data_IF_921799749499
#
_entry.id   IF_921799749499
#
_cell.length_a   1.000
_cell.length_b   1.000
_cell.length_c   1.000
_cell.angle_alpha   90.00
_cell.angle_beta   90.00
_cell.angle_gamma   90.00
#
_symmetry.space_group_name_H-M   'P 1'
#
loop_
_entity.id
_entity.type
_entity.pdbx_description
1 polymer ?
#
# COMPACT_ATOMS: atom_id res chain seq x y z
N UNK A 1 -0.22 7.81 -10.51
CA UNK A 1 0.73 7.29 -9.59
C UNK A 1 1.00 8.69 -8.73
N UNK A 2 1.30 8.89 -7.42
CA UNK A 2 1.62 10.17 -6.51
C UNK A 2 3.05 9.26 -5.48
N UNK A 3 4.13 9.61 -5.99
CA UNK A 3 5.83 8.80 -5.68
C UNK A 3 5.71 10.27 -4.65
N UNK A 4 5.00 11.37 -4.09
CA UNK A 4 5.79 12.41 -3.00
C UNK A 4 4.56 11.23 -1.69
N UNK A 5 4.03 10.06 -1.54
CA UNK A 5 4.26 9.15 -0.68
C UNK A 5 4.95 7.77 -0.46
N UNK A 6 5.72 7.98 -1.41
CA UNK A 6 7.20 7.11 -1.13
C UNK A 6 8.04 7.93 -0.21
N UNK A 7 8.32 7.47 1.18
CA UNK A 7 8.95 8.23 2.36
C UNK A 7 10.69 7.72 1.75
N UNK A 8 11.35 8.62 2.52
CA UNK A 8 12.73 7.55 2.32
C UNK A 8 13.40 6.92 2.73
N UNK A 9 12.41 6.55 3.56
CA UNK A 9 12.98 4.52 4.26
C UNK A 9 12.29 4.24 3.68
N UNK A 10 11.46 4.25 2.42
CA UNK A 10 10.89 3.42 1.34
C UNK A 10 12.12 3.46 0.36
N UNK A 11 12.45 4.79 -0.18
CA UNK A 11 13.50 4.98 -1.35
C UNK A 11 14.84 3.93 -0.61
N UNK A 12 15.11 4.12 0.47
CA UNK A 12 16.51 3.68 0.89
C UNK A 12 16.14 2.32 0.98
N UNK A 13 15.37 0.93 1.99
CA UNK A 13 15.07 0.43 1.79
C UNK A 13 15.11 -0.20 0.74
N UNK A 14 14.32 0.01 -0.63
CA UNK A 14 14.47 -0.32 -2.15
C UNK A 14 15.71 -0.41 -2.71
N UNK A 15 16.50 0.73 -2.15
CA UNK A 15 17.97 1.00 -2.80
C UNK A 15 18.69 0.20 -2.48
N UNK A 16 18.69 -0.83 -0.97
CA UNK A 16 19.84 -1.15 -0.20
C UNK A 16 19.46 -2.68 -0.83
N UNK A 17 18.14 -3.33 -1.31
CA UNK A 17 17.64 -4.18 -1.77
C UNK A 17 18.20 -4.29 -3.23
N UNK A 18 18.07 -3.39 -3.96
CA UNK A 18 18.67 -3.41 -5.29
C UNK A 18 20.45 -3.16 -5.54
N UNK A 19 21.29 -2.86 -4.58
CA UNK A 19 22.51 -2.65 -4.78
C UNK A 19 22.82 -4.18 -3.77
N UNK A 20 22.16 -5.05 -2.97
CA UNK A 20 22.24 -5.98 -2.75
C UNK A 20 22.52 -7.33 -4.01
N UNK A 21 21.93 -6.72 -4.64
CA UNK A 21 21.61 -7.54 -6.48
C UNK A 21 22.92 -7.23 -7.38
N UNK A 22 23.75 -6.33 -7.22
CA UNK A 22 24.80 -5.58 -7.44
C UNK A 22 26.40 -6.09 -7.18
N UNK A 23 27.45 -6.12 -7.86
CA UNK A 23 28.49 -6.30 -7.53
C UNK A 23 29.52 -4.79 -7.08
N UNK A 24 30.11 -4.93 -6.51
CA UNK A 24 31.11 -3.76 -5.81
C UNK A 24 31.47 -2.69 -7.43
N UNK A 25 31.92 -3.48 -8.32
CA UNK A 25 32.32 -3.46 -9.63
C UNK A 25 31.11 -2.29 -10.41
N UNK A 26 30.64 -2.69 -10.88
CA UNK A 26 29.56 -2.31 -10.68
C UNK A 26 28.72 -1.01 -10.70
N UNK A 27 29.25 -0.95 -9.40
CA UNK A 27 28.50 0.37 -8.42
C UNK A 27 29.47 1.40 -8.86
N UNK A 28 30.88 0.84 -8.58
CA UNK A 28 32.38 2.02 -8.55
C UNK A 28 32.48 2.44 -10.42
N UNK A 29 31.77 1.72 -11.14
CA UNK A 29 31.74 2.33 -12.75
C UNK A 29 30.78 3.30 -13.28
N UNK A 30 29.57 3.29 -12.21
CA UNK A 30 28.78 4.33 -12.45
C UNK A 30 29.60 5.95 -13.01
N UNK A 31 28.90 6.30 -13.18
CA UNK A 31 29.57 7.79 -14.18
C UNK A 31 29.91 8.42 -12.60
N UNK A 32 30.96 9.08 -12.65
CA UNK A 32 31.21 10.04 -11.22
C UNK A 32 31.72 9.34 -9.89
N UNK A 33 31.24 8.40 -9.64
CA UNK A 33 31.42 7.52 -8.25
C UNK A 33 33.13 6.92 -8.52
N UNK A 34 33.60 6.45 -9.68
CA UNK A 34 34.77 6.00 -9.93
C UNK A 34 35.79 6.76 -9.56
N UNK A 35 35.58 8.30 -9.76
CA UNK A 35 36.13 9.75 -9.32
C UNK A 35 36.34 9.89 -7.55
N UNK A 36 35.20 9.95 -7.28
CA UNK A 36 34.97 10.23 -5.62
C UNK A 36 35.93 8.91 -5.00
N UNK A 37 35.84 8.00 -5.25
CA UNK A 37 36.31 6.73 -4.91
C UNK A 37 37.99 6.28 -5.09
N UNK A 38 38.48 6.15 -6.62
CA UNK A 38 39.93 6.44 -6.66
C UNK A 38 40.25 7.57 -5.80
N UNK A 39 39.75 9.00 -5.79
CA UNK A 39 39.96 10.54 -4.40
C UNK A 39 40.27 10.13 -3.25
N UNK A 40 39.18 8.86 -3.00
CA UNK A 40 38.99 8.99 -1.36
C UNK A 40 39.96 7.37 -1.12
N UNK A 41 40.24 6.82 -2.10
CA UNK A 41 41.62 5.84 -1.81
C UNK A 41 43.25 5.87 -2.28
N UNK A 42 43.49 7.14 -2.62
CA UNK A 42 44.46 7.63 -3.10
C UNK A 42 45.17 6.06 -4.61
N UNK A 43 44.01 5.97 -4.94
CA UNK A 43 44.47 4.82 -6.20
C UNK A 43 45.26 3.51 -6.18
N UNK A 44 44.89 3.18 -4.84
CA UNK A 44 45.60 1.86 -4.69
C UNK A 44 44.80 0.44 -4.45
N UNK A 45 44.66 -0.95 -3.93
CA UNK A 45 44.17 -1.95 -3.59
C UNK A 45 43.27 -2.03 -2.93
N UNK A 46 42.99 -1.17 -1.82
CA UNK A 46 42.35 -1.67 -1.25
C UNK A 46 40.48 -1.41 -1.37
N UNK A 47 39.98 -1.28 -2.70
CA UNK A 47 39.25 -1.66 -3.28
C UNK A 47 38.48 -2.65 -3.38
N UNK A 48 39.33 -3.58 -3.05
CA UNK A 48 39.17 -5.28 -3.17
C UNK A 48 38.73 -5.67 -1.94
N UNK A 49 39.10 -4.92 -0.98
CA UNK A 49 38.82 -5.59 0.53
C UNK A 49 37.44 -4.31 1.15
N UNK A 50 36.42 -3.84 0.71
CA UNK A 50 35.55 -3.15 0.77
C UNK A 50 34.33 -3.52 0.51
N UNK A 51 33.62 -3.10 1.30
CA UNK A 51 32.08 -3.44 1.20
C UNK A 51 31.12 -2.71 0.34
N UNK A 52 29.98 -2.79 -0.18
CA UNK A 52 29.36 -1.74 -1.15
C UNK A 52 28.70 -1.10 0.01
N UNK A 53 28.39 -1.14 0.76
CA UNK A 53 28.03 -0.46 1.94
C UNK A 53 29.02 0.53 2.68
N UNK A 54 30.43 0.53 2.47
CA UNK A 54 31.56 1.45 2.48
C UNK A 54 31.69 2.11 1.74
N UNK A 55 31.35 1.96 0.21
CA UNK A 55 31.72 2.74 -1.41
C UNK A 55 30.34 3.67 -0.72
N UNK A 56 28.71 3.48 -0.13
CA UNK A 56 28.29 4.35 -0.40
C UNK A 56 28.02 5.19 0.50
N UNK A 57 28.70 4.85 1.57
CA UNK A 57 28.65 6.04 2.52
C UNK A 57 30.52 7.13 2.33
N UNK A 58 30.58 6.39 1.50
CA UNK A 58 32.12 8.05 0.94
C UNK A 58 30.79 9.04 0.30
N UNK A 59 31.37 10.32 0.91
CA UNK A 59 30.56 11.76 0.61
C UNK A 59 30.44 11.84 -0.98
N UNK A 60 29.16 11.68 -1.20
CA UNK A 60 28.93 12.11 -2.73
C UNK A 60 28.64 10.81 -3.32
N UNK A 61 28.92 9.78 -3.03
CA UNK A 61 28.43 8.68 -3.68
C UNK A 61 27.07 8.34 -3.45
N UNK A 62 26.52 8.62 -2.55
CA UNK A 62 25.10 8.18 -2.31
C UNK A 62 24.10 8.93 -3.31
N UNK A 63 24.59 10.14 -3.50
CA UNK A 63 23.51 10.76 -4.25
C UNK A 63 23.45 10.47 -6.00
N UNK A 64 24.94 9.69 -5.81
CA UNK A 64 25.19 9.98 -7.68
C UNK A 64 24.25 7.98 -7.91
N UNK A 65 24.32 7.18 -6.99
CA UNK A 65 23.98 5.89 -7.02
C UNK A 65 22.24 6.30 -6.95
N UNK A 66 22.04 6.84 -5.92
CA UNK A 66 20.89 6.92 -5.74
C UNK A 66 19.69 7.64 -7.06
N UNK A 67 20.78 8.30 -7.75
CA UNK A 67 20.40 8.92 -8.72
C UNK A 67 20.26 8.09 -10.09
N UNK A 68 21.32 7.14 -10.38
CA UNK A 68 21.48 6.46 -10.98
C UNK A 68 19.84 5.16 -10.79
N UNK A 69 19.99 4.57 -9.89
CA UNK A 69 18.77 3.19 -9.68
C UNK A 69 17.35 4.34 -9.25
N UNK A 70 17.09 5.82 -9.49
CA UNK A 70 16.22 6.07 -9.12
C UNK A 70 15.00 5.42 -10.11
N UNK A 71 14.91 5.16 -11.29
CA UNK A 71 13.69 4.49 -12.06
C UNK A 71 13.44 3.29 -11.58
N UNK A 72 14.48 2.32 -11.72
CA UNK A 72 14.22 0.90 -10.67
C UNK A 72 13.88 1.21 -9.41
N UNK A 73 13.91 2.00 -8.77
CA UNK A 73 13.35 2.14 -6.95
C UNK A 73 11.85 2.31 -7.20
N UNK A 74 11.50 3.48 -8.38
CA UNK A 74 10.10 4.03 -8.34
C UNK A 74 9.61 2.83 -9.02
N UNK A 75 9.71 2.20 -10.19
CA UNK A 75 9.31 1.24 -10.53
C UNK A 75 9.15 -0.10 -9.28
N UNK A 76 10.05 -0.11 -8.64
CA UNK A 76 9.99 -1.81 -7.59
C UNK A 76 9.08 -1.06 -6.64
N UNK A 77 8.78 0.37 -6.01
CA UNK A 77 8.07 0.67 -5.16
C UNK A 77 6.16 0.79 -5.93
N UNK A 78 6.43 1.40 -6.91
CA UNK A 78 5.05 1.18 -7.41
C UNK A 78 4.44 -0.09 -7.35
N UNK A 79 5.43 -1.15 -7.81
CA UNK A 79 5.44 -2.52 -7.75
C UNK A 79 4.48 -3.04 -6.66
N UNK A 80 5.31 -2.77 -5.12
CA UNK A 80 4.75 -2.91 -3.72
C UNK A 80 3.51 -2.26 -3.53
N UNK A 81 3.41 -1.24 -4.19
CA UNK A 81 1.81 -0.87 -3.97
C UNK A 81 0.64 -1.49 -4.74
N UNK A 82 0.82 -2.20 -5.77
CA UNK A 82 -0.22 -3.15 -6.44
C UNK A 82 -0.15 -4.21 -6.02
N UNK A 83 0.98 -4.96 -5.09
CA UNK A 83 0.77 -6.39 -4.15
C UNK A 83 0.13 -6.11 -3.20
N UNK A 84 0.30 -4.95 -2.04
CA UNK A 84 -0.32 -4.47 -1.22
C UNK A 84 -2.24 -4.04 -1.33
N UNK A 85 -2.27 -4.06 -2.91
CA UNK A 85 -3.82 -3.89 -3.22
C UNK A 85 -4.24 -5.24 -3.12
N UNK A 86 -3.40 -6.30 -3.76
CA UNK A 86 -4.27 -7.35 -4.39
C UNK A 86 -4.47 -7.87 -2.81
N UNK A 87 -3.48 -7.88 -1.74
CA UNK A 87 -3.55 -8.56 -0.92
C UNK A 87 -4.61 -8.10 -0.27
N UNK A 88 -5.37 -6.67 0.00
CA UNK A 88 -6.45 -6.06 0.83
C UNK A 88 -6.93 -6.74 0.00
N UNK A 89 -7.46 -6.53 -1.31
CA UNK A 89 -8.78 -7.00 -2.11
C UNK A 89 -8.83 -8.61 -1.49
N UNK A 90 -8.38 -9.35 -2.06
CA UNK A 90 -8.33 -10.99 -1.30
C UNK A 90 -8.69 -10.96 0.31
N UNK A 91 -7.98 -10.23 1.03
CA UNK A 91 -8.86 -10.42 2.26
C UNK A 91 -10.12 -9.23 2.10
N UNK A 92 -10.76 -8.88 1.27
CA UNK A 92 -11.79 -8.82 1.32
C UNK A 92 -13.00 -9.28 0.95
N UNK A 93 -12.47 -10.27 -0.17
CA UNK A 93 -13.40 -11.01 -0.82
C UNK A 93 -13.72 -11.99 -0.12
N UNK A 94 -12.62 -12.42 0.97
CA UNK A 94 -12.87 -13.55 1.96
C UNK A 94 -13.49 -13.24 3.44
N UNK A 95 -13.59 -11.79 3.16
CA UNK A 95 -14.38 -11.36 4.87
C UNK A 95 -15.86 -12.14 4.34
N UNK A 96 -16.14 -12.60 5.91
CA UNK A 96 -17.75 -12.98 6.13
C UNK A 96 -17.93 -12.52 7.48
N UNK A 97 -19.31 -11.69 7.22
CA UNK A 97 -20.09 -11.46 8.35
C UNK A 97 -20.60 -12.32 9.40
N UNK A 98 -20.37 -13.70 9.22
CA UNK A 98 -20.97 -14.70 10.41
C UNK A 98 -19.49 -15.02 11.01
N UNK A 99 -18.28 -14.66 10.82
CA UNK A 99 -17.14 -14.72 11.55
C UNK A 99 -16.51 -13.33 11.97
N UNK A 100 -16.53 -12.91 11.32
CA UNK A 100 -16.02 -11.23 11.20
C UNK A 100 -17.13 -9.90 11.33
N UNK A 101 -16.19 -9.15 12.58
CA UNK A 101 -16.68 -7.81 12.87
C UNK A 101 -16.86 -7.11 11.60
N UNK A 102 -17.80 -6.42 11.13
CA UNK A 102 -17.72 -5.12 10.19
C UNK A 102 -16.27 -4.07 10.18
N UNK A 103 -15.87 -4.25 11.61
CA UNK A 103 -14.53 -3.31 11.27
C UNK A 103 -13.42 -3.66 11.02
N UNK A 104 -13.71 -5.27 11.24
CA UNK A 104 -12.32 -5.46 9.90
C UNK A 104 -12.59 -5.18 8.56
N UNK A 105 -13.59 -5.05 7.93
CA UNK A 105 -13.67 -4.91 7.00
C UNK A 105 -13.54 -3.06 6.65
N UNK A 106 -13.98 -2.76 7.28
CA UNK A 106 -14.17 -0.99 7.22
C UNK A 106 -12.34 -0.85 7.31
N UNK A 107 -11.64 -1.30 7.98
CA UNK A 107 -9.94 -0.72 8.29
C UNK A 107 -9.67 -1.34 6.91
N UNK A 108 -9.72 -2.53 6.12
CA UNK A 108 -9.84 -2.75 4.83
C UNK A 108 -9.96 -1.92 3.65
N UNK A 109 -11.23 -1.42 3.80
CA UNK A 109 -11.45 -0.74 2.66
C UNK A 109 -10.92 0.69 3.22
N UNK A 110 -10.75 1.25 4.56
CA UNK A 110 -9.48 2.64 4.38
C UNK A 110 -8.90 2.36 3.77
N UNK A 111 -7.88 1.68 4.34
CA UNK A 111 -6.21 1.41 4.03
C UNK A 111 -6.21 1.04 2.30
N UNK A 112 -7.29 0.22 1.56
CA UNK A 112 -7.41 0.23 0.30
C UNK A 112 -7.66 0.98 -0.34
N UNK A 113 -8.77 2.47 0.11
CA UNK A 113 -8.89 3.77 -0.35
C UNK A 113 -7.97 4.65 -0.68
N UNK A 114 -6.97 4.49 0.61
CA UNK A 114 -5.83 5.55 0.88
C UNK A 114 -4.86 5.10 -0.10
N UNK A 115 -4.62 3.71 -0.24
CA UNK A 115 -3.68 3.16 -1.24
C UNK A 115 -3.93 3.42 -2.87
N UNK A 116 -5.54 3.26 -3.21
CA UNK A 116 -6.05 3.64 -4.39
C UNK A 116 -5.88 4.58 -4.63
N UNK A 117 -6.83 5.60 -4.55
CA UNK A 117 -6.83 7.38 -4.65
C UNK A 117 -5.46 8.29 -4.40
N UNK A 118 -4.85 8.37 -2.97
CA UNK A 118 -3.49 9.08 -2.46
C UNK A 118 -2.47 8.47 -3.03
N UNK A 119 -2.60 7.62 -3.42
CA UNK A 119 -0.93 6.52 -3.64
C UNK A 119 -1.45 6.61 -5.92
N UNK A 120 -2.34 5.70 -5.99
CA UNK A 120 -2.66 5.32 -7.18
C UNK A 120 -3.41 6.32 -8.40
N UNK A 121 -3.96 6.68 -7.74
CA UNK A 121 -4.87 7.83 -8.38
C UNK A 121 -5.82 6.61 -9.00
N UNK A 122 -6.56 5.32 -8.59
CA UNK A 122 -7.42 4.78 -8.99
C UNK A 122 -8.66 4.72 -8.10
N UNK A 123 -9.73 3.96 -9.04
CA UNK A 123 -10.69 3.81 -8.03
C UNK A 123 -11.30 2.87 -7.33
N UNK A 124 -11.78 2.90 -6.63
CA UNK A 124 -12.21 1.92 -5.55
C UNK A 124 -13.58 0.71 -5.89
N UNK A 125 -14.26 1.18 -6.89
CA UNK A 125 -15.58 0.31 -7.93
C UNK A 125 -14.99 -0.65 -8.55
N UNK A 126 -13.31 -0.46 -9.26
CA UNK A 126 -12.60 -1.20 -10.45
C UNK A 126 -12.18 -2.51 -9.38
N UNK A 127 -12.35 -2.27 -7.84
CA UNK A 127 -11.67 -3.42 -7.33
C UNK A 127 -12.49 -3.95 -6.19
N UNK A 128 -13.43 -3.79 -5.64
CA UNK A 128 -14.29 -4.24 -5.11
C UNK A 128 -15.61 -3.80 -4.97
N UNK A 129 -16.56 -4.92 -5.55
CA UNK A 129 -17.48 -4.33 -5.46
C UNK A 129 -18.71 -4.60 -4.26
N UNK A 130 -19.08 -3.58 -3.50
CA UNK A 130 -19.74 -3.58 -2.44
C UNK A 130 -20.82 -4.17 -2.17
N UNK A 131 -21.83 -3.95 -3.97
CA UNK A 131 -22.93 -4.30 -3.35
C UNK A 131 -23.14 -6.39 -3.87
N UNK A 132 -22.01 -6.39 -4.02
CA UNK A 132 -21.48 -8.09 -3.66
C UNK A 132 -21.15 -8.43 -2.34
N UNK A 133 -20.76 -7.82 -1.62
CA UNK A 133 -20.23 -8.14 0.03
C UNK A 133 -21.55 -9.15 0.41
N UNK A 134 -20.90 -10.04 1.53
CA UNK A 134 -21.48 -11.10 1.88
C UNK A 134 -22.68 -10.65 2.87
N UNK A 135 -23.83 -10.20 2.87
CA UNK A 135 -25.08 -10.10 3.77
C UNK A 135 -25.52 -11.11 4.22
N UNK A 136 -25.50 -11.27 5.75
CA UNK A 136 -26.49 -12.46 6.20
C UNK A 136 -27.65 -12.55 5.79
N UNK A 137 -28.15 -13.63 5.99
CA UNK A 137 -29.83 -13.75 4.98
C UNK A 137 -30.69 -13.01 6.90
N UNK A 138 -30.20 -13.08 7.52
CA UNK A 138 -31.31 -11.86 8.59
C UNK A 138 -31.38 -10.61 8.41
N UNK A 139 -29.94 -10.30 7.58
CA UNK A 139 -30.06 -8.64 7.65
C UNK A 139 -30.50 -8.46 6.27
N UNK A 140 -30.57 -9.80 5.07
CA UNK A 140 -30.58 -9.24 3.72
C UNK A 140 -32.12 -8.23 3.58
N UNK A 141 -33.17 -8.71 3.81
CA UNK A 141 -34.45 -8.19 3.55
C UNK A 141 -34.21 -6.43 4.04
N UNK A 142 -33.79 -6.06 5.29
CA UNK A 142 -33.71 -4.57 5.58
C UNK A 142 -32.58 -3.99 4.59
N UNK A 143 -31.51 -4.57 4.25
CA UNK A 143 -30.44 -4.18 3.31
C UNK A 143 -31.32 -3.69 2.11
N UNK A 144 -32.12 -4.55 1.66
CA UNK A 144 -31.99 -4.70 0.30
C UNK A 144 -33.75 -3.40 0.35
N UNK A 145 -34.56 -3.54 1.36
CA UNK A 145 -35.53 -2.48 1.63
C UNK A 145 -34.97 -0.76 1.44
N UNK A 146 -33.82 -0.93 2.33
CA UNK A 146 -33.20 0.35 2.04
C UNK A 146 -32.20 0.80 1.32
N UNK A 147 -32.09 0.45 0.14
CA UNK A 147 -31.35 0.64 -1.46
C UNK A 147 -31.18 2.13 -1.68
N UNK A 148 -32.12 2.92 -1.04
CA UNK A 148 -31.53 4.68 -1.18
C UNK A 148 -30.75 4.90 0.12
N UNK A 149 -30.69 4.33 0.97
CA UNK A 149 -29.32 4.30 2.26
C UNK A 149 -28.49 3.38 2.12
N UNK A 150 -27.11 4.16 1.87
CA UNK A 150 -26.20 2.88 1.06
C UNK A 150 -25.45 2.33 2.38
N UNK A 151 -26.32 1.18 2.81
CA UNK A 151 -26.27 -0.12 3.37
C UNK A 151 -25.55 -1.13 2.63
N UNK A 152 -24.60 -1.76 3.12
CA UNK A 152 -23.56 -2.66 2.05
C UNK A 152 -23.41 -4.06 2.51
N UNK A 153 -23.40 -3.74 3.97
CA UNK A 153 -23.41 -5.67 4.65
C UNK A 153 -23.72 -4.92 6.12
N UNK A 154 -23.80 -6.08 7.05
CA UNK A 154 -23.95 -5.81 8.43
C UNK A 154 -23.17 -7.31 9.24
N UNK A 155 -22.90 -7.23 9.83
CA UNK A 155 -22.37 -8.28 10.91
C UNK A 155 -22.80 -9.10 11.74
N UNK A 156 -23.02 -9.75 12.60
CA UNK A 156 -23.84 -10.55 13.66
C UNK A 156 -23.92 -9.90 14.34
N UNK A 157 -23.44 -8.60 15.00
CA UNK A 157 -23.96 -7.76 15.79
C UNK A 157 -25.09 -6.67 15.42
N UNK A 158 -25.41 -6.42 14.31
CA UNK A 158 -25.94 -5.79 13.13
C UNK A 158 -25.29 -4.36 13.65
N UNK A 159 -24.08 -4.14 13.56
CA UNK A 159 -23.13 -3.73 13.10
C UNK A 159 -22.88 -3.44 11.59
N UNK A 160 -23.11 -2.26 10.77
CA UNK A 160 -24.18 -1.97 8.99
C UNK A 160 -22.62 -1.05 8.90
N UNK A 161 -21.73 -1.74 8.08
CA UNK A 161 -21.30 -0.52 6.83
C UNK A 161 -22.15 -0.16 5.86
N UNK A 162 -21.95 1.26 6.20
CA UNK A 162 -22.89 2.41 5.90
C UNK A 162 -22.01 3.70 4.88
N UNK A 163 -22.41 4.17 4.03
CA UNK A 163 -21.90 5.53 3.21
C UNK A 163 -21.28 5.33 2.11
N UNK A 164 -21.63 6.28 1.19
CA UNK A 164 -20.97 6.33 -0.33
C UNK A 164 -19.43 7.30 -0.37
N UNK A 165 -19.76 8.18 0.14
CA UNK A 165 -18.05 9.21 0.26
C UNK A 165 -17.53 8.49 1.46
N UNK A 166 -18.14 8.06 2.81
CA UNK A 166 -16.65 7.49 3.32
C UNK A 166 -17.65 6.74 4.53
N UNK A 167 -16.69 5.84 4.08
CA UNK A 167 -17.27 3.91 4.83
C UNK A 167 -17.91 4.67 6.67
N UNK A 168 -18.44 4.53 7.35
CA UNK A 168 -18.54 4.39 8.49
C UNK A 168 -19.60 3.30 9.10
N UNK A 169 -19.46 2.68 10.70
CA UNK A 169 -20.44 2.16 11.04
C UNK A 169 -21.45 2.55 11.67
N UNK A 170 -22.88 2.40 11.23
CA UNK A 170 -23.74 2.07 12.51
C UNK A 170 -24.83 0.42 12.43
N UNK A 171 -25.06 0.95 13.84
CA UNK A 171 -25.91 -0.05 14.49
C UNK A 171 -27.48 0.04 13.78
N UNK A 172 -27.54 -1.38 13.18
CA UNK A 172 -28.94 -1.50 12.17
C UNK A 172 -30.33 -1.03 13.07
N UNK A 173 -30.43 -1.38 14.42
CA UNK A 173 -31.23 -0.55 15.10
C UNK A 173 -31.83 0.96 14.94
N UNK A 174 -30.66 2.07 15.03
CA UNK A 174 -30.82 2.76 14.65
C UNK A 174 -30.81 2.92 13.41
N UNK A 175 -30.66 2.70 12.31
CA UNK A 175 -31.37 3.18 11.00
C UNK A 175 -32.46 2.38 10.80
N UNK A 176 -32.79 1.27 11.18
CA UNK A 176 -34.20 1.26 11.43
C UNK A 176 -35.50 1.64 11.78
N UNK A 177 -35.24 2.79 13.37
CA UNK A 177 -35.81 3.91 13.97
C UNK A 177 -36.38 5.18 12.96
N UNK A 178 -34.49 5.59 12.59
CA UNK A 178 -35.06 6.46 11.85
C UNK A 178 -36.14 5.95 10.39
N UNK A 179 -36.09 4.82 9.75
CA UNK A 179 -37.03 4.68 8.92
C UNK A 179 -38.71 4.08 9.49
N UNK A 180 -38.82 4.38 10.80
CA UNK A 180 -39.88 4.14 11.23
C UNK A 180 -40.15 3.06 10.98
N UNK A 181 -39.69 1.76 11.09
CA UNK A 181 -39.81 0.08 11.63
C UNK A 181 -39.23 -0.28 12.97
N UNK A 182 -40.44 0.06 13.74
CA UNK A 182 -40.31 -1.08 14.62
C UNK A 182 -41.15 -2.28 14.86
#
# INVERSE_FOLDING_TARGET
>A
MNYSKMTKDDFDRILYTRLNEENLQSIVNIPGVSEIVSRHFNNDTLLNEETLQSIINIPGVYEIVSSHFNNDILEAWEYEQYIKVKDIVERIELWNPEFQRTIVLLNLLNKLTEILYDTLDLKLDKYVNLRALPVREFHKETVDKYSAYPIWTCDFEGSCLVGAEKFEIEPIDLILHRFGDD
#
